data_IF_665891074901
#
_entry.id   IF_665891074901
#
_cell.length_a   1.000
_cell.length_b   1.000
_cell.length_c   1.000
_cell.angle_alpha   90.00
_cell.angle_beta   90.00
_cell.angle_gamma   90.00
#
_symmetry.space_group_name_H-M   'P 1'
#
loop_
_entity.id
_entity.type
_entity.pdbx_description
1 polymer ?
#
# COMPACT_ATOMS: atom_id res chain seq x y z
N UNK A 1 24.40 -47.23 -17.53
CA UNK A 1 23.96 -46.29 -18.34
C UNK A 1 23.07 -46.11 -17.80
N UNK A 2 22.28 -45.25 -16.63
CA UNK A 2 21.54 -45.08 -15.81
C UNK A 2 21.30 -43.68 -16.75
N UNK A 3 19.97 -43.32 -16.90
CA UNK A 3 19.24 -42.02 -17.58
C UNK A 3 18.80 -41.41 -16.40
N UNK A 4 19.86 -40.46 -15.67
CA UNK A 4 18.92 -39.77 -14.44
C UNK A 4 18.51 -38.07 -15.11
N UNK A 5 17.04 -39.00 -15.17
CA UNK A 5 16.10 -37.94 -15.85
C UNK A 5 16.30 -36.43 -14.59
N UNK A 6 16.84 -35.70 -14.90
CA UNK A 6 17.14 -34.64 -13.74
C UNK A 6 16.00 -33.66 -13.44
N UNK A 7 15.25 -33.86 -12.35
CA UNK A 7 14.34 -33.17 -12.01
C UNK A 7 13.76 -31.60 -12.49
N UNK A 8 12.71 -31.99 -12.97
CA UNK A 8 11.91 -30.15 -13.35
C UNK A 8 12.12 -29.89 -11.94
N UNK A 9 12.56 -29.30 -11.28
CA UNK A 9 12.05 -28.05 -10.03
C UNK A 9 12.67 -27.17 -10.10
N UNK A 10 11.70 -25.99 -10.17
CA UNK A 10 11.51 -24.52 -10.20
C UNK A 10 12.61 -23.60 -9.03
N UNK A 11 14.02 -24.10 -9.53
CA UNK A 11 15.16 -23.63 -8.58
C UNK A 11 15.47 -22.03 -8.56
N UNK A 12 15.39 -21.32 -7.81
CA UNK A 12 15.72 -19.78 -7.69
C UNK A 12 16.97 -20.07 -7.14
N UNK A 13 17.80 -18.89 -7.81
CA UNK A 13 19.26 -19.20 -7.50
C UNK A 13 20.16 -19.56 -6.60
N UNK A 14 20.91 -20.78 -6.66
CA UNK A 14 21.75 -21.53 -6.04
C UNK A 14 22.50 -21.88 -7.03
N UNK A 15 24.08 -21.46 -6.58
CA UNK A 15 25.49 -21.31 -7.46
C UNK A 15 25.78 -23.26 -8.04
N UNK A 16 24.98 -23.88 -8.40
CA UNK A 16 25.31 -25.14 -8.25
C UNK A 16 25.22 -26.18 -9.74
N UNK A 17 23.88 -25.71 -10.71
CA UNK A 17 23.91 -26.40 -12.29
C UNK A 17 23.01 -25.54 -12.91
N UNK A 18 23.90 -25.68 -14.47
CA UNK A 18 24.07 -24.45 -15.36
C UNK A 18 22.38 -24.81 -15.87
N UNK A 19 21.22 -25.07 -15.24
CA UNK A 19 20.55 -25.12 -16.18
C UNK A 19 19.04 -24.45 -15.45
N UNK A 20 19.28 -23.37 -15.51
CA UNK A 20 18.23 -22.16 -15.45
C UNK A 20 16.94 -22.14 -16.81
N UNK A 21 16.07 -22.61 -16.17
CA UNK A 21 15.25 -22.73 -17.48
C UNK A 21 14.33 -21.29 -17.95
N UNK A 22 14.31 -20.18 -17.32
CA UNK A 22 13.56 -18.94 -17.12
C UNK A 22 14.48 -17.59 -16.89
N UNK A 23 14.44 -16.69 -17.64
CA UNK A 23 14.92 -15.67 -17.55
C UNK A 23 15.25 -14.61 -15.95
N UNK A 24 16.00 -13.73 -15.92
CA UNK A 24 15.85 -12.92 -15.20
C UNK A 24 14.46 -12.27 -15.05
N UNK A 25 13.97 -12.22 -13.46
CA UNK A 25 12.36 -11.17 -12.85
C UNK A 25 11.45 -12.32 -14.01
N UNK A 26 11.58 -13.29 -14.52
CA UNK A 26 10.58 -14.52 -14.71
C UNK A 26 9.81 -15.19 -14.02
N UNK A 27 8.68 -15.47 -13.17
CA UNK A 27 7.84 -16.64 -12.70
C UNK A 27 8.13 -17.81 -13.08
N UNK A 28 8.43 -19.06 -12.50
CA UNK A 28 8.53 -20.24 -12.57
C UNK A 28 7.35 -20.88 -11.70
N UNK A 29 6.69 -21.67 -12.90
CA UNK A 29 5.12 -22.57 -12.26
C UNK A 29 5.36 -23.68 -12.78
N UNK A 30 5.00 -24.72 -12.14
CA UNK A 30 4.85 -25.75 -12.81
C UNK A 30 3.32 -26.62 -13.12
N UNK A 31 3.23 -26.69 -14.53
CA UNK A 31 1.83 -27.38 -14.96
C UNK A 31 1.95 -28.63 -16.16
N UNK A 32 1.26 -29.64 -14.73
CA UNK A 32 0.86 -31.07 -15.16
C UNK A 32 2.35 -31.76 -15.29
N UNK A 33 2.32 -32.53 -14.85
CA UNK A 33 3.59 -33.62 -15.34
C UNK A 33 4.91 -32.94 -15.75
N UNK A 34 5.72 -32.00 -14.41
CA UNK A 34 7.17 -31.33 -14.54
C UNK A 34 7.23 -30.68 -15.66
N UNK A 35 6.52 -30.04 -16.32
CA UNK A 35 7.14 -29.23 -17.31
C UNK A 35 6.75 -27.42 -16.42
N UNK A 36 7.85 -26.83 -16.67
CA UNK A 36 8.22 -25.49 -16.04
C UNK A 36 7.75 -24.55 -17.53
N UNK A 37 6.90 -23.78 -16.51
CA UNK A 37 6.57 -22.85 -17.75
C UNK A 37 7.04 -21.43 -16.97
N UNK A 38 7.62 -20.47 -17.69
CA UNK A 38 7.94 -19.18 -17.59
C UNK A 38 7.34 -18.14 -18.04
N UNK A 39 7.18 -17.13 -17.33
CA UNK A 39 5.83 -16.22 -17.55
C UNK A 39 6.60 -14.41 -17.10
N UNK A 40 6.44 -13.51 -17.49
CA UNK A 40 6.54 -12.42 -16.89
C UNK A 40 5.35 -11.51 -16.43
N UNK A 41 6.04 -11.14 -14.89
CA UNK A 41 5.07 -10.58 -13.73
C UNK A 41 3.92 -9.50 -14.88
N UNK A 42 2.87 -9.19 -14.69
CA UNK A 42 1.85 -8.24 -14.82
C UNK A 42 2.90 -7.19 -14.95
N UNK A 43 3.05 -6.60 -16.19
CA UNK A 43 3.91 -5.17 -16.85
C UNK A 43 4.88 -5.07 -17.27
N UNK A 44 5.44 -6.57 -17.18
CA UNK A 44 6.73 -6.73 -17.43
C UNK A 44 6.95 -7.51 -18.81
N UNK A 45 7.42 -7.39 -19.72
CA UNK A 45 7.19 -7.32 -20.85
C UNK A 45 9.34 -8.05 -21.44
N UNK A 46 9.34 -9.04 -23.12
CA UNK A 46 10.03 -9.21 -23.61
C UNK A 46 10.20 -10.91 -23.59
N UNK A 47 11.32 -11.65 -23.09
CA UNK A 47 11.04 -13.04 -23.06
C UNK A 47 11.11 -13.82 -21.64
N UNK A 48 10.76 -14.27 -20.90
CA UNK A 48 10.53 -15.01 -19.88
C UNK A 48 11.61 -15.92 -19.99
N UNK A 49 12.34 -16.21 -20.57
CA UNK A 49 13.16 -17.53 -21.23
C UNK A 49 14.39 -16.61 -21.31
N UNK A 50 14.84 -14.86 -21.14
CA UNK A 50 16.16 -14.17 -21.23
C UNK A 50 15.67 -13.96 -19.79
N UNK A 51 15.09 -12.40 -20.51
CA UNK A 51 14.81 -11.47 -19.48
C UNK A 51 13.46 -10.55 -19.35
N UNK A 52 13.10 -10.55 -18.30
CA UNK A 52 11.39 -9.78 -18.45
C UNK A 52 11.81 -8.12 -18.05
N UNK A 53 11.68 -7.28 -18.76
CA UNK A 53 11.58 -5.72 -18.30
C UNK A 53 10.61 -5.02 -18.65
N UNK A 54 10.34 -4.21 -17.38
CA UNK A 54 8.94 -3.80 -17.13
C UNK A 54 9.12 -2.46 -18.46
N UNK A 55 8.18 -2.01 -18.91
CA UNK A 55 7.44 -0.91 -20.00
C UNK A 55 8.29 0.60 -19.62
N UNK A 56 8.55 0.97 -18.44
CA UNK A 56 9.05 2.03 -18.05
C UNK A 56 9.62 1.45 -16.51
N UNK A 57 10.69 2.63 -16.58
CA UNK A 57 11.43 2.77 -15.35
C UNK A 57 10.82 3.82 -14.75
N UNK A 58 10.94 5.23 -15.13
CA UNK A 58 10.14 6.54 -14.94
C UNK A 58 9.18 6.87 -16.07
N UNK A 59 8.87 7.87 -15.71
CA UNK A 59 7.79 9.25 -16.37
C UNK A 59 8.23 8.74 -17.47
N UNK A 60 9.72 9.50 -17.94
CA UNK A 60 10.22 9.69 -19.11
C UNK A 60 10.39 8.64 -20.26
N UNK A 61 10.06 7.56 -19.53
CA UNK A 61 10.19 6.52 -20.58
C UNK A 61 9.12 6.64 -21.45
N UNK A 62 7.81 7.39 -20.74
CA UNK A 62 6.14 6.92 -21.51
C UNK A 62 6.04 8.10 -22.51
N UNK A 63 5.18 7.33 -23.51
CA UNK A 63 5.17 8.40 -24.61
C UNK A 63 3.98 9.41 -23.91
N UNK A 64 3.80 9.96 -24.40
CA UNK A 64 3.03 11.77 -24.61
C UNK A 64 1.07 11.06 -23.93
N UNK A 65 1.19 10.15 -25.02
CA UNK A 65 -0.61 9.85 -24.90
C UNK A 65 -0.74 9.04 -23.17
N UNK A 66 0.44 8.75 -22.40
CA UNK A 66 0.20 7.73 -21.40
C UNK A 66 1.58 8.41 -20.52
N UNK A 67 1.45 9.18 -20.14
CA UNK A 67 3.05 9.78 -20.04
C UNK A 67 3.58 9.53 -17.88
N UNK A 68 2.83 8.80 -17.68
CA UNK A 68 3.10 8.03 -16.39
C UNK A 68 3.45 6.46 -16.29
N UNK A 69 4.86 6.50 -15.30
CA UNK A 69 5.25 5.21 -15.22
C UNK A 69 4.41 4.51 -13.83
N UNK A 70 3.63 3.21 -13.65
CA UNK A 70 3.34 3.06 -12.56
C UNK A 70 3.47 1.46 -12.51
N UNK A 71 4.58 1.22 -11.59
CA UNK A 71 4.37 -0.19 -11.23
C UNK A 71 5.40 -1.13 -12.70
N UNK A 72 5.54 -0.23 -13.01
CA UNK A 72 6.67 -0.55 -14.83
C UNK A 72 5.66 -0.64 -15.84
N UNK A 73 4.43 -0.12 -15.82
CA UNK A 73 3.49 -0.22 -16.83
C UNK A 73 3.67 1.52 -17.14
N UNK A 74 3.28 1.98 -18.34
CA UNK A 74 2.77 3.45 -18.52
C UNK A 74 1.29 3.68 -19.06
N UNK A 75 0.83 5.27 -18.01
CA UNK A 75 -0.52 4.65 -17.82
C UNK A 75 -0.80 6.55 -18.42
N UNK A 76 -1.86 6.56 -18.78
CA UNK A 76 -3.38 7.85 -18.87
C UNK A 76 -3.31 7.97 -17.64
N UNK A 77 -2.72 9.42 -17.04
CA UNK A 77 -3.24 10.02 -16.26
C UNK A 77 -4.60 11.09 -16.47
N UNK A 78 -4.96 11.34 -17.35
CA UNK A 78 -6.21 11.91 -17.98
C UNK A 78 -7.25 11.29 -17.89
N UNK A 79 -7.41 9.82 -17.97
CA UNK A 79 -8.39 8.84 -17.68
C UNK A 79 -8.31 8.43 -16.38
N UNK A 80 -9.76 8.17 -16.30
CA UNK A 80 -9.95 7.53 -14.80
C UNK A 80 -9.45 6.58 -14.14
N UNK A 81 -8.56 5.86 -14.59
CA UNK A 81 -7.93 4.81 -14.84
C UNK A 81 -6.24 4.71 -13.98
N UNK A 82 -6.00 5.39 -12.91
CA UNK A 82 -5.29 5.79 -11.71
C UNK A 82 -5.83 4.92 -11.10
N UNK A 83 -6.79 4.49 -10.23
CA UNK A 83 -7.27 3.53 -9.31
C UNK A 83 -7.73 2.21 -10.03
N UNK A 84 -7.86 2.18 -11.25
CA UNK A 84 -7.82 0.11 -12.07
C UNK A 84 -6.70 -0.28 -12.39
N UNK A 85 -6.28 -0.98 -11.74
CA UNK A 85 -6.73 -1.84 -11.14
C UNK A 85 -6.08 -1.03 -9.50
N UNK A 86 -6.83 -0.76 -8.35
CA UNK A 86 -7.00 -0.29 -7.12
C UNK A 86 -5.72 -0.99 -6.55
N UNK A 87 -4.64 0.16 -6.90
CA UNK A 87 -3.02 0.33 -6.13
C UNK A 87 -2.96 0.25 -4.69
N UNK A 88 -3.76 0.59 -3.89
CA UNK A 88 -4.26 1.06 -3.05
C UNK A 88 -3.99 -0.36 -1.94
N UNK A 89 -4.00 -0.40 -0.41
CA UNK A 89 -4.00 -2.06 0.24
C UNK A 89 -5.60 -2.21 0.66
N UNK A 90 -5.93 -2.99 1.28
CA UNK A 90 -7.04 -3.12 1.96
C UNK A 90 -7.70 -2.71 2.67
N UNK A 91 -9.27 -2.45 2.79
CA UNK A 91 -9.62 -1.40 3.31
C UNK A 91 -9.40 -0.43 3.15
N UNK A 92 -8.23 0.68 1.66
CA UNK A 92 -7.92 1.47 1.58
C UNK A 92 -8.82 1.92 0.18
N UNK A 93 -9.53 3.40 0.60
CA UNK A 93 -10.01 4.05 -0.86
C UNK A 93 -8.82 4.85 -1.65
N UNK A 94 -8.76 4.21 -3.31
CA UNK A 94 -8.19 5.17 -4.64
C UNK A 94 -8.79 6.33 -4.64
N UNK A 95 -8.11 7.18 -4.46
CA UNK A 95 -8.53 8.27 -5.46
C UNK A 95 -7.68 9.17 -6.58
N UNK A 96 -8.56 9.73 -7.44
CA UNK A 96 -7.26 10.12 -8.40
C UNK A 96 -6.87 11.78 -7.52
N UNK A 97 -5.59 12.25 -7.74
CA UNK A 97 -4.65 13.05 -6.97
C UNK A 97 -3.32 13.67 -7.74
N UNK A 98 -2.40 14.74 -6.84
CA UNK A 98 -1.13 14.35 -7.47
C UNK A 98 -0.38 15.04 -6.56
N UNK A 99 0.85 14.19 -6.41
CA UNK A 99 1.96 14.47 -5.80
C UNK A 99 2.20 16.21 -5.74
N UNK A 100 3.30 15.95 -4.82
CA UNK A 100 4.31 17.18 -4.30
C UNK A 100 4.59 18.16 -5.68
N UNK A 101 4.78 17.78 -6.80
CA UNK A 101 5.47 18.28 -7.77
C UNK A 101 4.06 18.64 -8.62
N UNK A 102 3.11 18.17 -8.84
CA UNK A 102 1.68 18.78 -9.32
C UNK A 102 1.91 17.83 -10.26
N UNK A 103 2.13 16.68 -10.34
CA UNK A 103 2.19 15.39 -11.49
C UNK A 103 0.96 14.06 -10.47
N UNK A 104 -0.05 14.03 -11.54
CA UNK A 104 -1.56 12.98 -11.13
C UNK A 104 -0.77 11.72 -10.92
N UNK A 105 -0.98 11.33 -9.79
CA UNK A 105 -1.10 9.79 -9.09
C UNK A 105 -2.19 9.65 -7.97
N UNK A 106 -2.05 8.22 -8.17
CA UNK A 106 -3.30 7.70 -7.06
C UNK A 106 -3.12 7.79 -5.75
N UNK A 107 -3.72 8.78 -4.64
CA UNK A 107 -3.60 8.63 -3.72
C UNK A 107 -4.78 8.27 -2.82
N UNK A 108 -3.86 7.29 -2.10
CA UNK A 108 -5.02 6.25 -1.22
C UNK A 108 -5.39 6.50 0.25
N UNK A 109 -6.37 6.56 0.77
CA UNK A 109 -6.92 7.04 1.79
C UNK A 109 -7.48 5.36 2.66
N UNK A 110 -7.52 5.30 4.20
CA UNK A 110 -8.48 4.54 4.79
C UNK A 110 -9.71 4.96 4.42
N UNK A 111 -10.51 3.80 4.38
CA UNK A 111 -11.43 3.62 4.38
C UNK A 111 -12.11 4.79 6.02
N UNK A 112 -13.35 5.11 5.96
CA UNK A 112 -14.21 5.84 6.82
C UNK A 112 -14.08 4.57 8.32
N UNK A 113 -13.87 4.98 9.70
CA UNK A 113 -13.72 4.37 10.89
C UNK A 113 -12.47 2.95 10.79
N UNK A 114 -11.34 3.24 9.79
CA UNK A 114 -9.82 2.64 9.68
C UNK A 114 -8.60 3.59 9.61
N UNK A 115 -8.02 3.32 9.96
CA UNK A 115 -6.70 3.76 10.47
C UNK A 115 -5.67 2.81 10.01
N UNK A 116 -3.88 3.46 9.91
CA UNK A 116 -2.85 2.86 9.01
C UNK A 116 -2.49 3.20 8.10
N UNK A 117 -1.92 1.94 7.31
CA UNK A 117 -0.98 2.39 5.78
C UNK A 117 -2.01 2.06 4.55
N UNK A 118 -2.28 3.19 4.30
CA UNK A 118 -3.41 2.97 3.26
C UNK A 118 -2.51 2.73 1.78
N UNK A 119 -1.19 2.14 1.64
CA UNK A 119 -0.69 1.76 0.86
C UNK A 119 -0.19 0.11 1.66
N UNK A 120 -0.89 -0.25 2.36
CA UNK A 120 -0.86 -1.73 2.48
C UNK A 120 -1.96 -2.47 3.20
N UNK A 121 -2.56 -1.87 4.14
CA UNK A 121 -3.48 -2.23 4.75
C UNK A 121 -4.01 -1.26 6.02
N UNK A 122 -5.41 -1.03 5.94
CA UNK A 122 -5.79 -0.43 7.06
C UNK A 122 -6.73 -1.03 7.55
N UNK A 123 -6.47 -0.74 9.23
CA UNK A 123 -7.21 -1.84 10.10
C UNK A 123 -8.24 -1.23 10.54
N UNK A 124 -9.44 -1.72 11.16
CA UNK A 124 -10.65 -0.60 12.16
C UNK A 124 -9.58 -0.05 13.17
N UNK A 125 -9.95 1.23 13.39
CA UNK A 125 -9.83 2.11 14.15
C UNK A 125 -10.49 1.18 15.52
N UNK A 126 -9.41 1.93 16.67
CA UNK A 126 -10.14 1.60 17.98
C UNK A 126 -11.50 1.51 18.63
N UNK A 127 -11.93 3.06 18.34
CA UNK A 127 -13.67 2.98 18.21
C UNK A 127 -13.88 3.81 17.05
N UNK A 128 -15.41 3.55 16.65
CA UNK A 128 -16.21 4.38 15.98
C UNK A 128 -16.51 5.59 16.31
N UNK A 129 -16.94 5.82 17.61
CA UNK A 129 -18.10 6.34 18.53
C UNK A 129 -17.17 6.86 19.96
N UNK A 130 -17.56 7.45 20.62
CA UNK A 130 -17.09 7.86 21.97
C UNK A 130 -17.65 6.54 23.00
N UNK A 131 -18.88 6.37 22.60
CA UNK A 131 -19.12 5.26 23.35
C UNK A 131 -18.28 3.89 23.21
N UNK A 132 -17.41 3.18 22.26
CA UNK A 132 -16.49 2.37 22.24
C UNK A 132 -14.96 2.51 22.72
N UNK A 133 -15.17 4.02 23.44
CA UNK A 133 -14.11 4.22 24.86
C UNK A 133 -14.52 4.39 26.21
N UNK A 134 -13.28 4.24 26.81
CA UNK A 134 -13.72 4.65 28.53
C UNK A 134 -14.38 5.74 28.66
N UNK A 135 -14.87 6.52 29.77
CA UNK A 135 -15.33 7.77 30.28
C UNK A 135 -14.25 8.48 29.85
N UNK A 136 -13.11 8.45 30.47
CA UNK A 136 -12.07 9.59 30.16
C UNK A 136 -10.95 9.30 29.28
N UNK A 137 -11.25 8.63 27.96
CA UNK A 137 -11.20 8.72 26.71
C UNK A 137 -12.29 9.57 25.53
N UNK A 138 -11.81 10.08 24.77
CA UNK A 138 -12.73 10.53 23.58
C UNK A 138 -12.58 9.80 22.34
N UNK A 139 -13.29 9.65 21.21
CA UNK A 139 -13.15 8.58 20.26
C UNK A 139 -12.52 9.75 19.26
N UNK A 140 -11.57 9.93 19.06
CA UNK A 140 -10.81 11.09 17.93
C UNK A 140 -10.08 10.47 16.66
N UNK A 141 -10.12 11.01 15.90
CA UNK A 141 -9.81 9.75 14.28
C UNK A 141 -9.61 8.76 14.76
N UNK A 142 -10.56 7.97 14.99
CA UNK A 142 -10.95 6.91 15.40
C UNK A 142 -9.76 5.82 16.43
N UNK A 143 -9.07 6.98 17.40
CA UNK A 143 -8.65 6.25 18.22
C UNK A 143 -9.10 7.05 19.98
N UNK A 144 -8.98 5.85 20.59
CA UNK A 144 -9.37 6.58 22.11
C UNK A 144 -8.35 7.43 23.09
N UNK A 145 -8.49 8.14 22.67
CA UNK A 145 -7.55 9.72 23.26
C UNK A 145 -7.98 10.47 24.71
N UNK A 146 -7.23 10.79 25.51
CA UNK A 146 -7.45 12.13 26.25
C UNK A 146 -8.20 12.95 26.07
N UNK A 147 -8.91 13.44 26.03
CA UNK A 147 -9.48 14.79 25.30
C UNK A 147 -9.04 15.85 26.10
N UNK A 148 -8.14 15.70 27.13
CA UNK A 148 -7.30 17.19 28.18
C UNK A 148 -6.63 17.31 27.32
N UNK A 149 -4.99 16.37 26.09
CA UNK A 149 -3.91 16.73 25.28
C UNK A 149 -4.54 17.91 24.72
N UNK A 150 -3.93 19.47 24.86
CA UNK A 150 -4.26 20.59 23.81
C UNK A 150 -4.82 21.20 24.12
N UNK A 151 -6.02 20.60 24.78
CA UNK A 151 -7.60 21.27 24.64
C UNK A 151 -7.38 22.80 25.69
N UNK A 152 -7.21 22.79 26.86
CA UNK A 152 -7.05 23.88 27.89
C UNK A 152 -6.31 24.80 27.38
N UNK A 153 -6.58 25.97 28.40
CA UNK A 153 -5.44 27.05 28.50
C UNK A 153 -4.15 26.92 29.31
N UNK A 154 -3.17 27.76 29.02
CA UNK A 154 -2.27 27.13 30.05
C UNK A 154 -2.35 27.51 31.56
N UNK A 155 -1.86 27.03 32.47
CA UNK A 155 -2.00 27.02 33.64
C UNK A 155 -3.58 26.14 34.13
N UNK A 156 -4.22 25.84 33.32
CA UNK A 156 -5.74 25.77 33.51
C UNK A 156 -5.79 24.03 33.75
N UNK A 157 -6.40 23.78 34.36
CA UNK A 157 -6.83 21.90 35.47
C UNK A 157 -7.32 21.33 34.48
N UNK A 158 -6.99 20.29 33.41
CA UNK A 158 -7.84 19.63 32.86
C UNK A 158 -8.49 18.19 33.30
N UNK A 159 -9.92 18.30 33.36
CA UNK A 159 -10.38 16.95 33.64
C UNK A 159 -11.36 16.22 32.72
N UNK A 160 -10.94 14.77 32.01
CA UNK A 160 -11.49 14.36 31.12
C UNK A 160 -13.07 13.74 31.62
N UNK A 161 -14.08 14.29 31.70
CA UNK A 161 -15.51 14.05 31.52
C UNK A 161 -16.42 13.32 30.94
N UNK A 162 -17.09 12.32 30.51
CA UNK A 162 -17.83 11.57 29.33
C UNK A 162 -17.32 12.18 28.52
N UNK A 163 -16.17 11.73 27.74
CA UNK A 163 -15.55 11.79 26.52
C UNK A 163 -15.20 13.64 26.39
N UNK A 164 -15.41 14.34 27.20
CA UNK A 164 -15.34 15.72 27.32
C UNK A 164 -13.87 16.19 27.72
N UNK A 165 -13.42 17.58 26.94
CA UNK A 165 -12.31 18.23 28.07
C UNK A 165 -12.87 19.28 29.13
N UNK A 166 -13.04 19.21 30.36
CA UNK A 166 -13.32 20.03 31.27
C UNK A 166 -12.91 20.50 31.79
N UNK A 167 -12.40 21.96 31.30
CA UNK A 167 -10.93 22.91 32.26
C UNK A 167 -11.65 23.52 33.41
N UNK A 168 -11.08 24.20 34.13
CA UNK A 168 -10.76 24.73 35.40
C UNK A 168 -9.88 25.74 35.60
N UNK A 169 -9.97 26.90 35.28
CA UNK A 169 -9.36 27.86 35.73
C UNK A 169 -8.69 27.97 37.30
N UNK A 170 -7.41 28.12 37.49
CA UNK A 170 -7.35 28.21 38.85
C UNK A 170 -7.68 29.47 39.58
N UNK A 171 -8.01 29.09 41.19
CA UNK A 171 -8.62 30.45 41.69
C UNK A 171 -7.82 31.82 41.60
N UNK A 172 -8.81 32.82 40.96
CA UNK A 172 -7.97 34.27 40.47
C UNK A 172 -7.87 33.90 38.75
N UNK A 173 -8.18 33.64 38.65
CA UNK A 173 -7.99 33.36 36.66
C UNK A 173 -8.74 33.57 36.35
N UNK A 174 -9.90 34.09 35.29
CA UNK A 174 -10.76 33.94 34.02
C UNK A 174 -10.42 33.88 32.87
#
# INVERSE_FOLDING_TARGET
MTVIVAHVICVAISNVYPLALCGTGATCSTVNNHRAVCECPKGYYWSPFTECRPECYGDSDCPAGRPACFYGICKNTCDADLCEPNPCGTNAICIPGHDNTGRERPVCNCLPGHTGNPLTHCSRGECLSNSECPDNKACINYQCVNPCIGKCGSGAECEPKAHLSVCKCPRGTS
#
